data_IF_432141510462
#
_entry.id   IF_432141510462
#
_cell.length_a   1.000
_cell.length_b   1.000
_cell.length_c   1.000
_cell.angle_alpha   90.00
_cell.angle_beta   90.00
_cell.angle_gamma   90.00
#
_symmetry.space_group_name_H-M   'P 1'
#
loop_
_entity.id
_entity.type
_entity.pdbx_description
1 polymer ?
#
# COMPACT_ATOMS: atom_id res chain seq x y z
N UNK A 1 19.17 0.21 25.72
CA UNK A 1 20.04 0.89 26.52
C UNK A 1 19.48 2.42 26.45
N UNK A 2 19.84 3.14 27.03
CA UNK A 2 18.97 4.38 27.55
C UNK A 2 19.56 5.32 25.92
N UNK A 3 20.81 5.03 26.56
CA UNK A 3 22.17 6.02 25.31
C UNK A 3 21.57 5.61 23.65
N UNK A 4 20.62 4.65 23.46
CA UNK A 4 19.93 4.76 22.05
C UNK A 4 18.44 4.77 21.57
N UNK A 5 17.90 5.13 22.52
CA UNK A 5 16.43 5.44 22.57
C UNK A 5 16.28 6.83 21.88
N UNK A 6 16.99 7.52 21.69
CA UNK A 6 16.73 8.71 20.64
C UNK A 6 17.06 8.64 19.33
N UNK A 7 18.04 7.59 19.24
CA UNK A 7 18.65 7.05 17.76
C UNK A 7 17.44 7.55 16.60
N UNK A 8 16.39 7.06 16.71
CA UNK A 8 15.32 7.18 15.62
C UNK A 8 15.05 8.77 15.41
N UNK A 9 14.90 9.29 16.51
CA UNK A 9 14.63 10.94 16.33
C UNK A 9 15.76 11.36 16.17
N UNK A 10 17.05 11.23 16.49
CA UNK A 10 18.31 12.10 15.97
C UNK A 10 18.04 11.71 14.20
N UNK A 11 17.54 10.59 13.39
CA UNK A 11 18.13 9.79 12.11
C UNK A 11 17.10 11.04 11.61
N UNK A 12 16.05 11.52 11.74
CA UNK A 12 14.52 12.08 11.19
C UNK A 12 14.92 13.43 11.64
N UNK A 13 15.50 13.94 12.69
CA UNK A 13 15.67 15.74 13.03
C UNK A 13 17.06 15.85 11.52
N UNK A 14 18.53 14.61 11.73
CA UNK A 14 18.92 14.73 10.89
C UNK A 14 18.58 14.65 9.43
N UNK A 15 17.82 14.47 8.66
CA UNK A 15 17.11 14.62 7.75
C UNK A 15 16.66 15.63 7.70
N UNK A 16 15.81 16.49 8.46
CA UNK A 16 15.10 17.76 8.23
C UNK A 16 16.14 18.79 8.56
N UNK A 17 17.18 18.74 9.32
CA UNK A 17 18.37 19.62 9.26
C UNK A 17 19.19 19.32 7.83
N UNK A 18 19.82 18.37 7.50
CA UNK A 18 20.08 18.42 6.09
C UNK A 18 19.27 19.19 4.89
N UNK A 19 18.10 18.80 5.08
CA UNK A 19 17.29 19.81 4.16
C UNK A 19 17.03 20.75 4.71
N UNK A 20 17.23 21.57 5.10
CA UNK A 20 17.01 23.03 5.54
C UNK A 20 18.61 23.52 5.43
N UNK A 21 19.63 22.91 5.61
CA UNK A 21 20.80 23.42 5.26
C UNK A 21 21.66 23.45 4.08
N UNK A 22 21.13 22.74 3.34
CA UNK A 22 21.79 21.70 2.00
C UNK A 22 21.13 21.23 0.62
N UNK A 23 20.70 22.54 0.60
CA UNK A 23 19.39 22.27 -0.50
C UNK A 23 20.43 21.40 -2.27
N UNK A 24 19.22 21.01 -2.49
CA UNK A 24 20.35 19.77 -3.24
C UNK A 24 20.62 18.83 -3.01
N UNK A 25 21.04 18.43 -1.60
CA UNK A 25 21.71 17.04 -1.15
C UNK A 25 20.24 16.09 -0.96
N UNK A 26 20.72 14.73 -1.56
CA UNK A 26 20.07 14.33 -1.13
C UNK A 26 20.43 12.62 -0.61
N UNK A 27 19.29 11.96 0.53
CA UNK A 27 19.45 11.61 1.78
C UNK A 27 18.55 9.94 1.48
N UNK A 28 19.85 9.08 1.70
CA UNK A 28 20.08 7.97 1.47
C UNK A 28 20.53 7.39 3.07
N UNK A 29 19.68 6.74 3.72
CA UNK A 29 19.93 5.68 4.83
C UNK A 29 19.26 4.20 4.73
N UNK A 30 20.31 3.69 5.75
CA UNK A 30 19.72 2.07 6.19
C UNK A 30 19.04 2.28 7.09
N UNK A 31 17.80 1.50 7.53
CA UNK A 31 16.28 1.59 8.70
C UNK A 31 16.27 -0.07 9.39
N UNK A 32 17.39 -1.24 8.88
CA UNK A 32 17.11 -2.39 9.04
C UNK A 32 17.48 -2.71 10.74
N UNK A 33 18.60 -1.24 11.20
CA UNK A 33 18.97 -1.27 12.47
C UNK A 33 17.97 -0.73 13.64
N UNK A 34 16.88 -0.09 13.52
CA UNK A 34 15.78 0.13 14.20
C UNK A 34 15.07 -0.47 14.98
N UNK A 35 15.62 -2.05 13.93
CA UNK A 35 14.11 -3.40 14.67
C UNK A 35 15.15 -4.17 15.03
N UNK A 36 16.81 -3.91 15.92
CA UNK A 36 17.61 -5.31 15.87
C UNK A 36 17.41 -5.92 16.92
N UNK A 37 16.71 -4.88 18.11
CA UNK A 37 16.13 -6.15 19.38
C UNK A 37 15.38 -6.73 19.17
N UNK A 38 14.47 -7.25 17.95
CA UNK A 38 13.49 -8.05 17.75
C UNK A 38 13.16 -8.40 16.35
N UNK A 39 15.11 -8.37 16.19
CA UNK A 39 15.11 -10.13 15.59
C UNK A 39 14.76 -11.64 15.53
N UNK A 40 13.95 -12.00 14.95
CA UNK A 40 13.24 -13.27 14.87
C UNK A 40 11.89 -12.80 15.01
N UNK A 41 11.24 -11.92 14.83
CA UNK A 41 9.87 -10.97 15.12
C UNK A 41 9.83 -10.31 13.78
N UNK A 42 9.54 -11.10 13.10
CA UNK A 42 9.03 -10.52 11.65
C UNK A 42 8.25 -9.46 11.31
N UNK A 43 6.66 -9.42 12.19
CA UNK A 43 5.95 -8.61 12.08
C UNK A 43 6.27 -7.55 12.64
N UNK A 44 6.87 -7.77 13.41
CA UNK A 44 7.08 -6.43 14.41
C UNK A 44 8.08 -5.68 13.54
N UNK A 45 9.12 -6.48 13.45
CA UNK A 45 10.30 -5.67 12.35
C UNK A 45 9.86 -4.43 11.43
N UNK A 46 9.04 -5.29 11.16
CA UNK A 46 8.07 -4.88 9.40
C UNK A 46 7.42 -3.42 9.79
N UNK A 47 6.44 -3.66 10.76
CA UNK A 47 6.10 -2.42 11.38
C UNK A 47 6.51 -1.52 11.78
N UNK A 48 7.88 -1.60 12.25
CA UNK A 48 8.91 -0.75 12.56
C UNK A 48 9.21 0.00 11.70
N UNK A 49 9.59 -0.70 10.89
CA UNK A 49 10.03 -0.04 9.20
C UNK A 49 9.45 0.76 8.80
N UNK A 50 8.17 0.43 8.47
CA UNK A 50 7.06 0.64 7.86
C UNK A 50 6.88 2.43 8.56
N UNK A 51 6.63 2.70 10.09
CA UNK A 51 6.49 3.31 10.54
C UNK A 51 7.82 4.66 11.07
N UNK A 52 8.66 3.98 10.74
CA UNK A 52 10.30 4.70 10.41
C UNK A 52 10.15 5.48 9.45
N UNK A 53 10.00 4.54 8.21
CA UNK A 53 9.73 5.24 6.75
C UNK A 53 8.91 6.23 6.81
N UNK A 54 7.46 6.16 7.30
CA UNK A 54 6.70 7.14 7.05
C UNK A 54 7.08 8.25 7.63
N UNK A 55 7.59 8.57 9.01
CA UNK A 55 8.41 9.98 9.34
C UNK A 55 9.11 10.26 8.57
N UNK A 56 10.02 9.43 8.44
CA UNK A 56 11.77 9.73 7.58
C UNK A 56 11.49 10.32 6.16
N UNK A 57 10.77 9.79 5.42
CA UNK A 57 9.77 10.55 4.37
C UNK A 57 9.86 11.69 4.42
N UNK A 58 8.52 12.18 5.67
CA UNK A 58 8.14 13.25 5.83
C UNK A 58 9.80 14.49 6.17
N UNK A 59 10.23 13.81 6.69
CA UNK A 59 11.66 14.73 7.43
C UNK A 59 12.65 15.13 6.42
N UNK A 60 12.21 13.88 5.22
CA UNK A 60 13.23 14.70 3.89
C UNK A 60 13.84 13.12 3.60
N UNK A 61 14.22 11.93 4.12
CA UNK A 61 14.48 10.62 3.33
C UNK A 61 14.01 10.77 2.01
N UNK A 62 15.39 10.29 0.86
CA UNK A 62 14.85 10.02 -0.96
C UNK A 62 14.97 8.67 -0.38
N UNK A 63 15.78 7.88 -0.08
CA UNK A 63 15.80 6.62 -0.32
C UNK A 63 15.96 6.40 0.81
N UNK A 64 15.34 4.87 1.29
CA UNK A 64 15.66 3.90 2.59
C UNK A 64 16.26 2.77 2.24
N UNK A 65 17.18 2.16 2.80
CA UNK A 65 17.84 0.59 2.33
C UNK A 65 16.72 -0.10 3.32
N UNK A 66 16.02 -1.11 2.58
CA UNK A 66 14.83 -1.71 3.59
C UNK A 66 14.78 -2.80 2.59
N UNK A 67 14.30 -4.04 3.13
CA UNK A 67 13.31 -4.84 2.07
C UNK A 67 11.66 -4.89 2.03
N UNK A 68 11.65 -3.78 0.62
CA UNK A 68 10.15 -3.10 0.43
C UNK A 68 9.04 -4.40 0.32
N UNK A 69 9.61 -5.68 0.04
CA UNK A 69 8.60 -6.41 -0.41
C UNK A 69 7.87 -7.20 1.11
N UNK A 70 8.28 -6.67 1.87
CA UNK A 70 7.94 -6.87 3.65
C UNK A 70 7.34 -6.39 4.14
N UNK A 71 7.26 -4.90 3.52
CA UNK A 71 6.57 -3.97 4.67
C UNK A 71 4.99 -3.84 4.46
N UNK A 72 4.15 -3.62 5.54
CA UNK A 72 2.87 -3.70 5.51
C UNK A 72 2.48 -2.10 5.13
N UNK A 73 1.11 -1.97 4.64
CA UNK A 73 1.04 -0.03 4.49
C UNK A 73 0.72 0.11 5.82
N UNK A 74 1.25 1.81 6.08
CA UNK A 74 1.10 1.80 7.36
C UNK A 74 -0.65 2.10 7.95
N UNK A 75 -0.99 2.40 7.23
CA UNK A 75 -2.74 2.17 7.70
C UNK A 75 -3.04 0.34 7.92
N UNK A 76 -2.22 -0.44 7.79
CA UNK A 76 -2.96 -2.09 7.84
C UNK A 76 -2.17 -2.06 8.87
N UNK A 77 -1.57 -1.95 9.81
CA UNK A 77 -0.52 -2.06 11.32
C UNK A 77 -1.54 -2.13 12.27
N UNK A 78 -1.87 -2.98 13.11
CA UNK A 78 -3.00 -3.15 14.16
C UNK A 78 -2.56 -2.04 14.71
N UNK A 79 -3.52 -1.47 15.44
CA UNK A 79 -3.22 0.00 16.64
C UNK A 79 -2.65 -0.20 17.60
N UNK A 80 -3.03 -0.75 17.91
CA UNK A 80 -2.06 -1.46 19.48
C UNK A 80 -0.41 -1.55 18.83
N UNK A 81 0.25 -2.21 17.97
CA UNK A 81 1.18 -2.03 17.17
C UNK A 81 2.14 -1.25 16.74
N UNK A 82 1.10 -0.63 16.01
CA UNK A 82 1.22 1.11 15.52
C UNK A 82 1.81 2.21 16.69
N UNK A 83 0.53 2.02 17.50
CA UNK A 83 0.94 2.72 18.27
C UNK A 83 2.45 2.74 19.46
N UNK A 84 2.63 1.05 20.02
CA UNK A 84 4.05 0.68 20.30
C UNK A 84 5.01 1.33 19.85
N UNK A 85 5.20 0.79 17.94
CA UNK A 85 6.37 1.05 17.37
C UNK A 85 6.10 3.18 17.04
N UNK A 86 4.86 4.04 17.44
CA UNK A 86 5.21 5.36 17.47
C UNK A 86 5.88 5.63 18.67
N UNK A 87 5.46 5.12 20.23
CA UNK A 87 6.21 5.14 21.37
C UNK A 87 7.29 4.55 21.45
N UNK A 88 7.83 4.01 20.48
CA UNK A 88 9.25 3.15 20.61
C UNK A 88 10.35 4.42 19.84
N UNK A 89 9.41 4.33 18.42
CA UNK A 89 10.45 5.65 17.48
C UNK A 89 10.64 6.84 18.05
N UNK A 90 9.70 7.46 18.60
CA UNK A 90 9.75 9.00 19.21
C UNK A 90 9.86 8.97 21.06
N UNK A 91 10.57 8.14 21.52
CA UNK A 91 10.81 7.46 22.78
C UNK A 91 9.44 8.40 23.76
N UNK A 92 8.66 7.98 23.87
CA UNK A 92 7.23 8.69 24.30
C UNK A 92 6.75 7.71 25.93
N UNK A 93 6.91 7.04 25.89
CA UNK A 93 6.99 5.58 27.19
C UNK A 93 8.25 4.82 27.01
N UNK A 94 8.71 4.98 28.51
CA UNK A 94 10.21 4.61 28.92
C UNK A 94 9.60 2.99 28.90
N UNK A 95 8.45 2.33 28.78
CA UNK A 95 8.06 0.78 29.48
C UNK A 95 7.53 0.38 28.00
N UNK A 96 7.98 0.99 26.69
CA UNK A 96 7.47 0.98 25.31
C UNK A 96 7.92 -0.58 24.81
N UNK A 97 9.61 -0.83 25.35
CA UNK A 97 10.02 -2.27 24.85
C UNK A 97 9.59 -3.04 25.20
N UNK A 98 9.18 -3.19 26.69
CA UNK A 98 8.78 -4.40 27.21
C UNK A 98 7.27 -5.02 27.08
N UNK A 99 6.36 -3.88 27.17
CA UNK A 99 4.99 -3.45 26.26
C UNK A 99 5.37 -4.31 24.78
N UNK A 100 6.57 -3.65 23.94
CA UNK A 100 6.56 -4.52 22.58
C UNK A 100 6.76 -5.76 22.91
N UNK A 101 7.77 -6.16 23.59
CA UNK A 101 8.54 -7.86 23.56
C UNK A 101 7.09 -8.39 24.02
N UNK A 102 6.39 -8.57 25.32
CA UNK A 102 4.50 -9.11 25.19
C UNK A 102 4.13 -9.01 24.02
N UNK A 103 3.60 -8.06 23.70
CA UNK A 103 2.71 -8.21 22.10
C UNK A 103 3.39 -8.99 21.41
N UNK A 104 4.72 -8.78 20.63
CA UNK A 104 5.98 -9.24 20.24
C UNK A 104 5.53 -10.86 20.37
N UNK A 105 5.96 -11.60 21.73
CA UNK A 105 5.22 -12.90 22.08
C UNK A 105 3.98 -12.96 21.78
N UNK A 106 2.98 -12.15 21.92
CA UNK A 106 1.57 -12.79 21.58
C UNK A 106 1.24 -13.10 20.39
N UNK A 107 1.79 -12.22 19.56
CA UNK A 107 1.96 -12.32 18.18
C UNK A 107 2.43 -13.76 17.46
N UNK A 108 3.35 -13.79 18.20
CA UNK A 108 4.40 -15.20 17.92
C UNK A 108 3.94 -16.22 18.09
N UNK A 109 2.82 -16.20 19.29
CA UNK A 109 1.93 -17.47 19.89
C UNK A 109 0.85 -17.33 18.88
N UNK A 110 0.55 -16.30 18.46
CA UNK A 110 -0.60 -16.07 17.80
C UNK A 110 -1.03 -16.73 15.90
N UNK A 111 0.47 -17.09 15.36
CA UNK A 111 0.62 -17.64 14.53
C UNK A 111 -0.28 -18.51 13.97
N UNK A 112 -0.76 -19.32 14.86
CA UNK A 112 -2.26 -20.64 14.36
C UNK A 112 -3.60 -19.74 14.64
N UNK A 113 -4.14 -19.02 15.04
CA UNK A 113 -5.24 -17.98 15.42
C UNK A 113 -5.52 -16.71 14.53
N UNK A 114 -5.13 -16.42 13.70
CA UNK A 114 -5.89 -15.38 12.78
C UNK A 114 -5.84 -15.44 11.00
N UNK A 115 -5.91 -16.40 10.38
CA UNK A 115 -6.34 -16.80 8.97
C UNK A 115 -8.35 -16.84 8.98
N UNK A 116 -9.02 -15.65 9.64
CA UNK A 116 -9.86 -15.95 10.24
C UNK A 116 -10.77 -14.87 9.22
N UNK A 117 -11.07 -14.98 7.87
CA UNK A 117 -11.47 -14.16 6.85
C UNK A 117 -10.31 -13.53 5.98
N UNK A 118 -9.18 -14.27 5.61
CA UNK A 118 -8.40 -13.62 4.23
C UNK A 118 -9.35 -13.33 3.35
N UNK A 119 -10.52 -13.58 2.76
CA UNK A 119 -11.05 -13.32 2.18
C UNK A 119 -12.42 -12.55 2.66
N UNK A 120 -12.57 -11.97 3.80
CA UNK A 120 -13.51 -10.97 3.94
C UNK A 120 -14.06 -10.17 3.05
N UNK A 121 -12.96 -9.58 2.68
CA UNK A 121 -13.09 -8.58 1.42
C UNK A 121 -13.86 -9.37 0.21
N UNK A 122 -13.80 -10.74 -0.20
CA UNK A 122 -14.45 -11.11 -1.11
C UNK A 122 -15.97 -11.02 -1.36
N UNK A 123 -16.71 -10.88 -0.09
CA UNK A 123 -18.07 -10.71 0.20
C UNK A 123 -18.50 -9.38 -0.06
N UNK A 124 -17.47 -8.82 -0.10
CA UNK A 124 -18.13 -7.15 -0.52
C UNK A 124 -18.19 -7.00 -2.08
N UNK A 125 -18.76 -5.65 -2.40
CA UNK A 125 -19.36 -5.49 -3.74
C UNK A 125 -18.26 -5.67 -4.96
N UNK A 126 -18.61 -5.48 -6.39
CA UNK A 126 -17.37 -5.68 -7.14
C UNK A 126 -16.31 -4.82 -7.38
N UNK A 127 -16.51 -3.26 -6.79
CA UNK A 127 -15.98 -2.44 -6.70
C UNK A 127 -15.30 -2.09 -5.57
N UNK A 128 -15.58 -3.14 -4.38
CA UNK A 128 -14.56 -2.47 -2.97
C UNK A 128 -14.10 -3.98 -3.57
N UNK A 129 -14.08 -4.99 -4.12
CA UNK A 129 -12.94 -5.85 -4.25
C UNK A 129 -12.04 -5.13 -5.42
N UNK A 130 -12.36 -5.00 -6.37
CA UNK A 130 -11.14 -4.04 -7.44
C UNK A 130 -10.45 -2.75 -6.66
N UNK A 131 -10.95 -2.04 -5.89
CA UNK A 131 -10.36 -0.91 -5.22
C UNK A 131 -9.56 -1.53 -3.95
N UNK A 132 -10.01 -2.68 -3.54
CA UNK A 132 -9.17 -3.67 -2.16
C UNK A 132 -7.81 -4.47 -3.54
N UNK A 133 -8.02 -5.07 -4.46
CA UNK A 133 -7.06 -5.69 -5.32
C UNK A 133 -5.80 -4.70 -5.28
N UNK A 134 -6.38 -3.26 -6.15
CA UNK A 134 -5.20 -2.25 -6.29
C UNK A 134 -4.34 -2.12 -5.47
N UNK A 135 -5.15 -1.68 -3.73
CA UNK A 135 -4.43 -0.80 -3.08
C UNK A 135 -3.62 -2.17 -2.54
N UNK A 136 -3.94 -3.38 -2.28
CA UNK A 136 -2.94 -4.71 -1.88
C UNK A 136 -2.22 -5.15 -2.74
N UNK A 137 -2.20 -4.84 -4.34
CA UNK A 137 -1.44 -5.27 -5.24
C UNK A 137 -1.82 -6.69 -5.62
N UNK A 138 -3.01 -7.29 -5.66
CA UNK A 138 -3.18 -8.66 -5.55
C UNK A 138 -3.56 -8.87 -6.68
N UNK A 139 -3.50 -9.43 -8.19
CA UNK A 139 -2.98 -9.70 -9.07
C UNK A 139 -4.28 -11.16 -9.82
N UNK A 140 -4.81 -12.08 -7.84
CA UNK A 140 -5.01 -13.49 -8.61
C UNK A 140 -6.29 -13.38 -8.69
N UNK A 141 -7.65 -12.15 -8.29
CA UNK A 141 -9.17 -12.03 -8.47
C UNK A 141 -9.41 -11.12 -9.65
N UNK A 142 -8.59 -10.44 -9.76
CA UNK A 142 -8.70 -8.98 -10.82
C UNK A 142 -9.15 -8.94 -11.99
N UNK A 143 -9.12 -10.43 -13.03
CA UNK A 143 -9.57 -10.37 -14.36
C UNK A 143 -10.87 -10.79 -13.97
N UNK A 144 -11.36 -11.94 -13.04
CA UNK A 144 -12.94 -12.32 -12.69
C UNK A 144 -13.35 -11.02 -11.78
N UNK A 145 -13.17 -10.02 -11.10
CA UNK A 145 -13.85 -8.93 -10.87
C UNK A 145 -13.83 -7.69 -11.95
N UNK A 146 -13.35 -8.01 -12.78
CA UNK A 146 -13.17 -6.60 -14.34
C UNK A 146 -14.33 -7.13 -15.01
N UNK A 147 -14.64 -8.61 -15.05
CA UNK A 147 -15.21 -9.14 -16.00
C UNK A 147 -16.44 -8.81 -15.20
N UNK A 148 -17.07 -9.13 -13.77
CA UNK A 148 -18.11 -9.04 -13.35
C UNK A 148 -18.72 -7.49 -13.24
N UNK A 149 -17.61 -6.60 -12.93
CA UNK A 149 -18.24 -5.27 -13.51
C UNK A 149 -18.43 -5.19 -15.03
N UNK A 150 -17.78 -5.38 -15.59
CA UNK A 150 -18.06 -5.41 -17.26
C UNK A 150 -19.44 -5.89 -17.41
N UNK A 151 -19.90 -6.78 -16.90
CA UNK A 151 -21.13 -7.54 -17.23
C UNK A 151 -22.42 -6.69 -16.44
N UNK A 152 -22.28 -5.72 -15.60
CA UNK A 152 -23.14 -4.52 -14.62
C UNK A 152 -23.83 -4.03 -15.89
N UNK A 153 -24.06 -4.08 -16.92
CA UNK A 153 -24.47 -2.90 -18.08
C UNK A 153 -24.94 -1.48 -17.58
N UNK A 154 -25.62 -2.13 -16.61
CA UNK A 154 -26.81 -0.92 -15.82
C UNK A 154 -25.57 -0.19 -15.00
N UNK A 155 -24.80 -0.70 -14.94
CA UNK A 155 -24.04 0.79 -14.24
C UNK A 155 -22.78 1.30 -14.69
N UNK A 156 -22.17 0.14 -15.90
CA UNK A 156 -21.09 0.57 -16.62
C UNK A 156 -21.65 0.19 -17.92
N UNK A 157 -22.04 0.79 -18.75
CA UNK A 157 -22.77 0.82 -20.34
C UNK A 157 -21.62 0.60 -21.13
N UNK A 158 -20.28 1.03 -20.96
CA UNK A 158 -19.75 0.64 -21.54
C UNK A 158 -18.13 -0.03 -20.69
N UNK A 159 -17.39 -0.96 -21.26
CA UNK A 159 -15.90 -1.21 -21.03
C UNK A 159 -15.45 -0.17 -20.14
N UNK A 160 -14.81 0.74 -20.70
CA UNK A 160 -13.87 2.05 -20.76
C UNK A 160 -14.61 2.64 -19.50
N UNK A 161 -15.78 2.19 -18.64
CA UNK A 161 -16.52 2.89 -17.53
C UNK A 161 -15.84 2.09 -16.52
N UNK A 162 -15.86 0.83 -16.51
CA UNK A 162 -15.28 0.38 -15.62
C UNK A 162 -13.50 0.47 -15.09
N UNK A 163 -12.71 0.90 -16.30
CA UNK A 163 -11.62 1.56 -16.24
C UNK A 163 -12.24 2.98 -15.29
N UNK A 164 -12.42 4.19 -16.09
CA UNK A 164 -12.99 5.53 -15.26
C UNK A 164 -13.73 5.51 -14.04
N UNK A 165 -14.44 4.58 -13.70
CA UNK A 165 -14.87 4.49 -12.29
C UNK A 165 -14.22 3.73 -11.17
N UNK A 166 -14.26 2.27 -11.14
CA UNK A 166 -14.12 1.33 -10.01
C UNK A 166 -12.56 1.29 -9.92
N UNK A 167 -12.17 1.43 -11.28
CA UNK A 167 -10.69 1.37 -11.23
C UNK A 167 -9.74 2.38 -11.10
N UNK A 168 -10.10 3.68 -11.34
CA UNK A 168 -9.65 4.90 -11.35
C UNK A 168 -10.07 5.16 -10.15
N UNK A 169 -10.92 4.68 -9.02
CA UNK A 169 -11.18 5.04 -7.47
C UNK A 169 -10.39 4.41 -6.86
N UNK A 170 -10.36 2.99 -7.47
CA UNK A 170 -8.91 2.59 -6.48
C UNK A 170 -7.76 2.71 -6.83
N UNK A 171 -6.81 3.41 -7.87
CA UNK A 171 -5.78 4.37 -7.83
C UNK A 171 -5.50 5.36 -7.59
N UNK A 172 -6.73 6.60 -7.37
CA UNK A 172 -6.86 7.42 -6.50
C UNK A 172 -6.50 7.40 -5.04
N UNK A 173 -6.86 6.30 -4.78
CA UNK A 173 -7.03 5.88 -3.16
C UNK A 173 -5.32 4.84 -2.98
N UNK A 174 -4.65 4.80 -4.04
CA UNK A 174 -3.42 4.56 -3.93
C UNK A 174 -2.21 5.64 -4.32
N UNK A 175 -2.69 6.88 -4.83
CA UNK A 175 -2.53 8.13 -5.47
C UNK A 175 -2.77 8.55 -3.49
N UNK A 176 -3.42 8.61 -3.11
CA UNK A 176 -3.69 9.50 -1.90
C UNK A 176 -2.69 8.77 -0.61
N UNK A 177 -2.33 7.26 -0.71
CA UNK A 177 -1.63 7.04 0.18
C UNK A 177 -0.14 7.05 -0.30
N UNK A 178 -0.02 6.64 -1.32
CA UNK A 178 1.81 7.22 -1.83
C UNK A 178 2.00 8.50 -1.28
N UNK A 179 0.99 9.96 -1.71
CA UNK A 179 1.35 11.44 -1.93
C UNK A 179 1.17 11.74 0.17
N UNK A 180 0.49 10.82 0.61
CA UNK A 180 0.66 11.04 2.50
C UNK A 180 1.96 10.13 2.57
N UNK A 181 2.79 9.44 1.84
CA UNK A 181 3.78 8.75 2.65
C UNK A 181 3.88 7.50 3.26
N UNK A 182 2.20 6.74 3.33
CA UNK A 182 1.60 5.94 3.80
C UNK A 182 1.63 4.56 2.56
N UNK A 183 1.88 4.30 1.41
CA UNK A 183 2.77 3.48 0.93
C UNK A 183 3.60 3.91 0.07
N UNK A 184 4.62 3.16 -0.28
CA UNK A 184 6.04 2.88 -0.78
C UNK A 184 5.81 2.53 -2.53
N UNK A 185 7.08 2.80 -2.90
CA UNK A 185 6.89 3.18 -4.28
C UNK A 185 7.03 1.26 -5.13
N UNK A 186 7.56 0.65 -4.27
CA UNK A 186 7.81 -0.99 -4.56
C UNK A 186 5.79 -1.51 -4.44
N UNK A 187 4.95 -0.81 -3.48
CA UNK A 187 3.44 -1.02 -3.30
C UNK A 187 2.93 -0.80 -4.82
N UNK A 188 3.54 0.60 -5.21
CA UNK A 188 2.59 1.28 -6.15
C UNK A 188 2.98 0.71 -7.21
N UNK A 189 3.76 0.18 -7.45
CA UNK A 189 3.85 -0.83 -8.99
C UNK A 189 3.47 -1.70 -8.79
N UNK A 190 3.30 -2.68 -7.56
CA UNK A 190 2.35 -3.63 -7.89
C UNK A 190 1.23 -3.66 -7.89
N UNK A 191 0.75 -2.20 -7.23
CA UNK A 191 -0.68 -1.61 -7.87
C UNK A 191 -1.13 -1.34 -9.22
N UNK A 192 -0.19 -0.96 -10.04
CA UNK A 192 0.39 -0.22 -11.41
C UNK A 192 0.17 -1.80 -12.35
N UNK A 193 0.79 -3.08 -11.79
CA UNK A 193 0.75 -4.30 -12.53
C UNK A 193 -1.16 -4.73 -12.61
N UNK A 194 -1.78 -4.68 -10.93
CA UNK A 194 -2.93 -5.00 -11.74
C UNK A 194 -3.81 -4.23 -12.32
N UNK A 195 -3.70 -3.07 -11.90
CA UNK A 195 -4.28 -2.16 -12.87
C UNK A 195 -4.06 -2.49 -14.24
N UNK A 196 -2.79 -2.60 -14.79
CA UNK A 196 -2.69 -3.10 -16.38
C UNK A 196 -2.93 -4.30 -16.75
N UNK A 197 -3.12 -5.47 -15.98
CA UNK A 197 -3.90 -6.99 -16.07
C UNK A 197 -5.46 -6.53 -15.98
N UNK A 198 -5.87 -5.64 -15.39
CA UNK A 198 -7.64 -5.38 -15.56
C UNK A 198 -7.77 -4.79 -16.85
N UNK A 199 -7.04 -3.46 -16.89
CA UNK A 199 -7.42 -2.91 -19.03
C UNK A 199 -7.03 -3.93 -19.85
N UNK A 200 -6.31 -4.95 -19.79
CA UNK A 200 -5.76 -5.53 -20.76
C UNK A 200 -7.42 -6.84 -20.81
N UNK A 201 -7.63 -6.87 -19.46
CA UNK A 201 -8.78 -7.57 -20.14
C UNK A 201 -10.30 -7.01 -20.50
N UNK A 202 -10.11 -5.26 -20.72
CA UNK A 202 -11.18 -5.20 -21.49
C UNK A 202 -10.71 -4.45 -22.94
N UNK A 203 -9.85 -4.50 -23.23
CA UNK A 203 -8.83 -4.25 -24.14
C UNK A 203 -9.66 -5.01 -25.89
N UNK A 204 -10.25 -5.88 -25.39
CA UNK A 204 -10.56 -6.63 -26.61
C UNK A 204 -12.15 -6.90 -26.59
N UNK A 205 -12.87 -6.11 -25.52
CA UNK A 205 -14.48 -5.38 -25.45
C UNK A 205 -14.48 -4.40 -25.76
N UNK A 206 -13.64 -3.54 -26.08
CA UNK A 206 -13.11 -1.73 -26.52
C UNK A 206 -13.56 -1.93 -28.12
N UNK A 207 -12.38 -2.65 -28.31
CA UNK A 207 -12.15 -2.90 -29.74
C UNK A 207 -13.41 -3.23 -30.15
N UNK A 208 -13.71 -4.33 -30.16
CA UNK A 208 -15.48 -4.83 -30.51
C UNK A 208 -16.39 -3.43 -30.38
N UNK A 209 -16.56 -2.96 -29.30
CA UNK A 209 -17.15 -2.02 -29.61
C UNK A 209 -17.31 -1.09 -29.94
N UNK A 210 -15.87 -0.27 -30.30
CA UNK A 210 -15.86 0.99 -31.21
C UNK A 210 -16.13 0.03 -33.10
N UNK A 211 -15.69 -1.20 -32.84
CA UNK A 211 -16.11 -1.81 -34.70
C UNK A 211 -17.36 -1.92 -34.50
N UNK A 212 -18.25 -2.20 -33.64
CA UNK A 212 -19.70 -2.43 -33.95
C UNK A 212 -20.55 -0.39 -34.11
N UNK A 213 -19.68 0.60 -33.30
CA UNK A 213 -20.42 1.55 -33.72
C UNK A 213 -19.66 1.90 -34.68
N UNK A 214 -18.54 1.82 -35.43
CA UNK A 214 -18.46 2.21 -37.03
C UNK A 214 -18.74 1.52 -38.12
N UNK A 215 -19.25 0.19 -37.63
CA UNK A 215 -20.21 -0.28 -38.55
C UNK A 215 -21.65 0.70 -38.50
N UNK A 216 -22.23 0.42 -37.49
CA UNK A 216 -23.37 1.53 -37.30
C UNK A 216 -23.47 2.92 -38.39
N UNK A 217 -22.39 3.76 -37.91
CA UNK A 217 -22.32 4.93 -38.34
C UNK A 217 -22.06 4.60 -40.26
N UNK A 218 -21.09 3.85 -40.23
CA UNK A 218 -20.95 3.48 -41.82
C UNK A 218 -22.50 3.60 -43.15
N UNK A 219 -23.51 2.99 -42.03
CA UNK A 219 -24.93 2.42 -42.91
C UNK A 219 -25.51 3.34 -42.64
N UNK A 220 -25.23 4.56 -41.89
CA UNK A 220 -26.17 5.14 -41.55
C UNK A 220 -25.61 6.65 -43.05
N UNK A 221 -24.69 7.04 -43.18
CA UNK A 221 -23.91 7.44 -44.21
C UNK A 221 -24.70 7.02 -45.51
N UNK A 222 -24.68 5.98 -45.70
CA UNK A 222 -25.39 4.95 -46.92
C UNK A 222 -26.63 4.99 -47.57
N UNK A 223 -27.40 5.62 -46.38
CA UNK A 223 -28.86 5.31 -47.21
C UNK A 223 -29.74 7.11 -47.12
#
# INVERSE_FOLDING_TARGET
MEEHANYGIYFIECCTLIKENLPGAHISGGISNISFSFRGMEAVREAMHSVFLYHAIKAGLDMGIVNAGALPLYTDIDEELLKLCEDLLWNRDEEATEKMLVLAQKLKKGDKKATGDEDAWRKETVEKRLQHALVKGIDTYVVGDTEEARLCTDKYPRPLNVIEQPLMNGMSVVGELFGAGKMFLPQVIKSARVMKKAVAHLIPFMNAEREERLKTMSVEDAG
#
